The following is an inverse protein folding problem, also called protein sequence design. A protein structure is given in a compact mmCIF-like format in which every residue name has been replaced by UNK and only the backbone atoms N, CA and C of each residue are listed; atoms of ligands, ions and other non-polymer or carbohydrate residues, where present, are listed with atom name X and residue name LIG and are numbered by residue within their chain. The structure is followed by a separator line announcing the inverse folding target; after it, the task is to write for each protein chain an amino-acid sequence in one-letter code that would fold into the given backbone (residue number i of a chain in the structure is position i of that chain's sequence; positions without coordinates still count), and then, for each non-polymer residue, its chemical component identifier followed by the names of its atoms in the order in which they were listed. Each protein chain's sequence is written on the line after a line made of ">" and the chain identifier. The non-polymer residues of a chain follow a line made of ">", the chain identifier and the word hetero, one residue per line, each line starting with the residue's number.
data_IF_417744605630
#
_entry.id   IF_417744605630
#
_cell.length_a   1.000
_cell.length_b   1.000
_cell.length_c   1.000
_cell.angle_alpha   90.00
_cell.angle_beta   90.00
_cell.angle_gamma   90.00
#
_symmetry.space_group_name_H-M   'P 1'
#
loop_
_entity.id
_entity.type
_entity.pdbx_description
1 polymer ?
#
# COMPACT_ATOMS: atom_id res chain seq x y z
N UNK A 1 -3.04 -5.08 -15.94
CA UNK A 1 -2.99 -6.49 -15.67
C UNK A 1 -2.94 -7.32 -13.91
N UNK A 2 -3.99 -7.60 -14.05
CA UNK A 2 -3.86 -8.31 -12.99
C UNK A 2 -3.54 -9.01 -12.98
N UNK A 3 -1.90 -9.53 -12.09
CA UNK A 3 -1.15 -10.65 -12.13
C UNK A 3 -2.41 -11.67 -10.90
N UNK A 4 -2.64 -12.85 -11.31
CA UNK A 4 -3.66 -13.76 -10.71
C UNK A 4 -2.96 -14.11 -9.32
N UNK A 5 -3.33 -14.22 -8.68
CA UNK A 5 -3.13 -14.91 -6.74
C UNK A 5 -2.73 -16.22 -7.07
N UNK A 6 -3.51 -17.15 -7.96
CA UNK A 6 -2.93 -18.30 -8.66
C UNK A 6 -1.94 -18.48 -9.09
N UNK A 7 -1.03 -17.94 -9.54
CA UNK A 7 0.49 -18.87 -10.00
C UNK A 7 0.87 -18.50 -8.51
N UNK A 8 1.20 -17.66 -8.35
CA UNK A 8 1.82 -17.83 -6.44
C UNK A 8 1.75 -18.99 -5.86
N UNK A 9 0.34 -19.30 -5.84
CA UNK A 9 -0.18 -20.73 -5.18
C UNK A 9 0.27 -21.64 -5.85
N UNK A 10 0.20 -21.71 -6.90
CA UNK A 10 0.63 -23.19 -7.71
C UNK A 10 2.09 -23.17 -7.43
N UNK A 11 3.27 -22.47 -7.86
CA UNK A 11 4.48 -22.34 -7.69
C UNK A 11 4.93 -23.05 -6.29
N UNK A 12 3.84 -21.94 -5.01
CA UNK A 12 4.27 -22.36 -3.41
C UNK A 12 4.20 -23.72 -3.44
N UNK A 13 3.17 -24.34 -3.89
CA UNK A 13 3.05 -26.13 -3.86
C UNK A 13 3.48 -26.80 -4.86
N UNK A 14 4.14 -26.48 -5.62
CA UNK A 14 4.97 -27.44 -6.49
C UNK A 14 6.38 -27.18 -5.58
N UNK A 15 6.67 -26.28 -4.88
CA UNK A 15 8.22 -25.85 -4.03
C UNK A 15 7.82 -27.20 -2.86
N UNK A 16 6.73 -26.84 -2.51
CA UNK A 16 6.28 -27.87 -1.05
C UNK A 16 6.56 -29.06 -1.32
N UNK A 17 5.50 -29.65 -3.05
CA UNK A 17 5.91 -31.13 -3.15
C UNK A 17 7.53 -31.44 -3.24
N UNK A 18 8.05 -30.85 -3.98
CA UNK A 18 9.62 -31.17 -4.20
C UNK A 18 10.58 -31.06 -2.75
N UNK A 19 10.15 -30.44 -1.68
CA UNK A 19 10.60 -30.50 0.17
C UNK A 19 10.55 -31.52 0.33
N UNK A 20 9.46 -32.33 0.29
CA UNK A 20 9.12 -33.34 0.59
C UNK A 20 9.44 -34.79 0.24
N UNK A 21 10.39 -34.89 -0.77
CA UNK A 21 10.72 -35.98 -1.24
C UNK A 21 12.40 -36.14 -0.88
N UNK A 22 12.77 -35.24 -0.22
CA UNK A 22 14.57 -35.13 0.56
C UNK A 22 14.83 -35.48 2.00
N UNK A 23 13.66 -36.16 3.18
CA UNK A 23 14.35 -36.67 4.27
C UNK A 23 15.30 -37.54 4.03
N UNK A 24 16.49 -36.92 4.10
CA UNK A 24 17.68 -37.60 4.52
C UNK A 24 17.71 -36.79 6.24
N UNK A 25 18.65 -38.10 6.96
CA UNK A 25 18.45 -37.61 8.48
C UNK A 25 19.64 -36.61 8.31
N UNK A 26 19.18 -35.29 9.00
CA UNK A 26 20.70 -34.53 9.20
C UNK A 26 20.61 -34.63 11.10
N UNK A 27 22.02 -35.16 11.01
CA UNK A 27 22.53 -35.18 12.24
C UNK A 27 22.64 -33.83 12.92
N UNK A 28 22.11 -33.77 14.24
CA UNK A 28 21.81 -32.59 15.36
C UNK A 28 23.55 -32.46 15.33
N UNK A 29 23.88 -31.00 15.17
CA UNK A 29 25.42 -30.69 15.62
C UNK A 29 24.86 -29.67 16.67
N UNK A 30 25.10 -30.52 18.19
CA UNK A 30 25.30 -29.85 18.81
C UNK A 30 26.82 -28.82 19.29
N UNK A 31 26.28 -27.50 19.30
CA UNK A 31 27.80 -26.29 19.30
C UNK A 31 27.53 -26.31 20.71
N UNK A 32 28.45 -26.59 21.24
CA UNK A 32 28.91 -26.49 22.96
C UNK A 32 29.43 -24.88 22.63
N UNK A 33 28.70 -23.74 23.48
CA UNK A 33 29.36 -22.79 23.31
C UNK A 33 30.06 -23.11 25.08
N UNK A 34 31.20 -22.78 25.02
CA UNK A 34 32.28 -22.76 25.89
C UNK A 34 32.41 -21.23 26.50
N UNK A 35 32.20 -20.97 27.78
CA UNK A 35 31.95 -19.42 27.73
C UNK A 35 33.88 -19.04 28.11
N UNK A 36 34.17 -18.46 27.71
CA UNK A 36 35.32 -17.77 27.92
C UNK A 36 34.93 -16.03 27.47
N UNK A 37 34.47 -15.38 28.50
CA UNK A 37 34.58 -13.93 28.07
C UNK A 37 36.16 -13.56 28.32
N UNK A 38 36.52 -13.13 27.42
CA UNK A 38 37.62 -11.58 27.27
C UNK A 38 38.21 -11.96 25.39
N UNK A 39 37.92 -10.45 25.22
CA UNK A 39 38.33 -10.42 23.94
C UNK A 39 37.30 -10.68 22.75
N UNK A 40 36.27 -10.10 23.01
CA UNK A 40 34.88 -9.46 21.28
C UNK A 40 36.01 -8.29 20.98
N UNK A 41 36.56 -8.68 19.74
CA UNK A 41 36.51 -7.00 19.17
C UNK A 41 35.64 -6.51 18.89
N UNK A 42 35.40 -5.13 18.89
CA UNK A 42 34.28 -4.53 18.74
C UNK A 42 34.37 -4.59 17.21
N UNK A 43 33.22 -5.04 16.73
CA UNK A 43 32.76 -5.22 15.26
C UNK A 43 31.85 -3.88 15.06
N UNK A 44 33.08 -3.15 14.39
CA UNK A 44 31.99 -1.73 14.21
C UNK A 44 31.22 -2.23 13.58
N UNK A 45 30.25 -0.88 13.40
CA UNK A 45 28.77 -0.91 12.82
C UNK A 45 29.04 -1.32 11.12
N UNK A 46 28.61 -2.76 11.01
CA UNK A 46 28.74 -2.76 9.33
C UNK A 46 26.91 -2.84 9.36
N UNK A 47 26.17 -1.91 9.28
CA UNK A 47 24.84 -1.39 9.38
C UNK A 47 24.46 -1.50 7.74
N UNK A 48 25.93 -0.73 6.66
CA UNK A 48 25.09 -0.40 5.72
C UNK A 48 25.43 -1.90 4.46
N UNK A 49 25.47 -2.75 4.65
CA UNK A 49 25.65 -3.66 3.70
C UNK A 49 24.41 -5.38 3.99
N UNK A 50 23.41 -5.03 4.46
CA UNK A 50 22.41 -5.78 4.42
C UNK A 50 21.99 -6.24 2.93
N UNK A 51 22.85 -7.57 2.36
CA UNK A 51 22.30 -8.02 1.52
C UNK A 51 21.20 -8.77 1.07
N UNK A 52 20.74 -8.75 2.01
CA UNK A 52 18.81 -9.36 2.29
C UNK A 52 17.99 -8.44 3.15
N UNK A 53 16.67 -8.74 2.93
CA UNK A 53 15.81 -8.17 3.50
C UNK A 53 15.39 -9.79 5.07
N UNK A 54 15.42 -9.03 6.14
CA UNK A 54 14.83 -10.03 6.83
C UNK A 54 13.40 -9.84 6.82
N UNK A 55 12.27 -11.20 6.12
CA UNK A 55 11.00 -11.48 5.97
C UNK A 55 10.86 -12.45 7.47
N UNK A 56 9.38 -12.24 7.88
CA UNK A 56 8.49 -13.02 8.56
C UNK A 56 7.59 -13.69 8.10
N UNK A 57 7.22 -14.69 8.12
CA UNK A 57 6.15 -15.17 7.66
C UNK A 57 5.21 -15.18 8.63
N UNK A 58 4.23 -14.29 7.98
CA UNK A 58 2.85 -14.09 8.98
C UNK A 58 1.66 -14.84 8.43
N UNK A 59 0.98 -15.71 8.93
CA UNK A 59 -0.03 -16.76 8.81
C UNK A 59 -1.19 -15.75 8.78
N UNK A 60 -1.81 -15.59 7.94
CA UNK A 60 -3.53 -14.99 7.76
C UNK A 60 -3.94 -15.34 8.62
N UNK A 61 -4.54 -14.44 9.63
CA UNK A 61 -5.82 -14.44 10.08
C UNK A 61 -7.23 -14.77 9.62
N UNK A 62 -7.69 -15.87 9.95
CA UNK A 62 -9.01 -15.91 9.28
C UNK A 62 -10.00 -14.74 9.49
N UNK A 63 -10.11 -13.71 10.29
CA UNK A 63 -10.63 -12.89 10.53
C UNK A 63 -10.31 -11.41 9.69
N UNK A 64 -9.16 -11.51 9.57
CA UNK A 64 -8.74 -10.21 9.68
C UNK A 64 -8.57 -10.34 7.69
N UNK A 65 -9.13 -8.63 7.26
CA UNK A 65 -9.56 -8.87 5.70
C UNK A 65 -8.45 -7.53 5.43
N UNK A 66 -7.70 -8.23 4.86
CA UNK A 66 -6.59 -7.22 4.09
C UNK A 66 -6.88 -6.08 3.49
N UNK A 67 -6.79 -4.87 4.07
CA UNK A 67 -6.79 -3.79 2.61
C UNK A 67 -6.59 -3.69 1.00
N UNK A 68 -7.22 -3.57 0.71
CA UNK A 68 -6.79 -3.38 -0.92
C UNK A 68 -5.99 -1.95 -1.18
N UNK A 69 -5.02 -1.72 -1.79
CA UNK A 69 -4.28 -0.63 -1.91
C UNK A 69 -3.87 -0.62 -3.12
N UNK A 70 -4.48 0.41 -3.96
CA UNK A 70 -4.34 0.50 -5.51
C UNK A 70 -3.25 1.45 -5.56
N UNK A 71 -2.11 1.10 -6.28
CA UNK A 71 -0.85 1.94 -6.32
C UNK A 71 -1.02 2.36 -8.25
N UNK A 72 -0.16 3.44 -8.22
CA UNK A 72 0.14 3.38 -9.95
C UNK A 72 0.39 5.29 -10.18
N UNK A 73 0.73 5.28 -11.55
CA UNK A 73 1.09 6.69 -11.75
C UNK A 73 0.04 8.01 -11.82
N UNK A 74 0.08 8.80 -11.36
CA UNK A 74 -0.82 9.89 -11.08
C UNK A 74 -1.63 9.52 -12.77
N UNK A 75 -3.04 9.85 -12.36
CA UNK A 75 -3.73 10.44 -14.51
C UNK A 75 -4.05 8.72 -14.39
N UNK A 76 -3.63 7.41 -14.35
CA UNK A 76 -3.48 6.09 -15.00
C UNK A 76 -5.44 5.87 -14.76
N UNK A 77 -5.98 5.99 -13.76
CA UNK A 77 -7.85 6.23 -12.88
C UNK A 77 -7.13 5.27 -12.11
N UNK A 78 -6.31 4.79 -10.98
CA UNK A 78 -6.67 4.55 -9.58
C UNK A 78 -7.58 4.92 -8.88
N UNK A 79 -8.06 6.21 -8.83
CA UNK A 79 -9.51 6.94 -8.14
C UNK A 79 -10.34 5.92 -8.51
N UNK A 80 -10.41 6.15 -9.85
CA UNK A 80 -11.90 5.88 -10.76
C UNK A 80 -11.94 4.63 -10.41
N UNK A 81 -11.13 3.39 -10.12
CA UNK A 81 -11.20 2.05 -10.07
C UNK A 81 -11.27 1.88 -8.51
N UNK A 82 -10.97 2.78 -7.46
CA UNK A 82 -11.43 2.54 -6.57
C UNK A 82 -12.98 3.13 -6.21
N UNK A 83 -13.17 3.86 -6.81
CA UNK A 83 -14.71 4.45 -6.56
C UNK A 83 -16.12 3.02 -7.34
N UNK A 84 -15.42 2.95 -8.67
CA UNK A 84 -16.11 1.70 -8.81
C UNK A 84 -15.82 0.39 -7.95
N UNK A 85 -14.99 0.04 -7.66
CA UNK A 85 -14.91 -0.82 -6.82
C UNK A 85 -15.73 -0.83 -5.47
N UNK A 86 -15.83 0.19 -4.83
CA UNK A 86 -16.64 0.84 -3.91
C UNK A 86 -18.04 0.79 -3.43
N UNK A 87 -18.58 0.97 -5.28
CA UNK A 87 -19.80 0.91 -5.71
C UNK A 87 -20.55 -0.34 -6.18
N UNK A 88 -19.44 -1.05 -6.73
CA UNK A 88 -19.83 -2.69 -6.49
C UNK A 88 -20.65 -3.45 -5.39
N UNK A 89 -19.64 -3.36 -4.13
CA UNK A 89 -20.00 -4.09 -2.95
C UNK A 89 -19.76 -2.95 -1.70
N UNK A 90 -21.06 -2.76 -1.05
CA UNK A 90 -21.00 -1.11 -0.42
C UNK A 90 -21.16 -2.26 1.05
N UNK A 91 -21.02 -3.09 1.18
CA UNK A 91 -21.39 -4.04 1.92
C UNK A 91 -20.08 -4.51 2.91
N UNK A 92 -19.31 -5.01 1.98
CA UNK A 92 -18.03 -5.25 2.69
C UNK A 92 -16.95 -4.31 1.80
N UNK A 93 -17.24 -3.70 1.36
CA UNK A 93 -15.93 -2.64 1.18
C UNK A 93 -16.08 -1.28 1.45
N UNK A 94 -15.13 -0.80 1.90
CA UNK A 94 -15.22 0.54 2.75
C UNK A 94 -14.02 1.30 2.02
N UNK A 95 -14.12 2.88 2.66
CA UNK A 95 -12.91 3.91 2.40
C UNK A 95 -12.48 4.20 3.25
N UNK A 96 -11.49 4.56 3.82
CA UNK A 96 -11.35 5.72 5.15
C UNK A 96 -11.73 6.99 5.26
N UNK A 97 -11.92 7.59 6.04
CA UNK A 97 -12.66 9.39 6.27
C UNK A 97 -11.21 9.67 5.86
N UNK A 98 -11.06 10.82 4.92
CA UNK A 98 -9.59 11.31 5.01
C UNK A 98 -9.59 12.59 6.03
N UNK A 99 -8.62 13.12 6.20
CA UNK A 99 -8.53 14.56 6.86
C UNK A 99 -8.28 15.84 5.81
N UNK A 100 -8.80 16.70 6.38
CA UNK A 100 -8.60 17.64 6.36
C UNK A 100 -8.61 19.26 6.62
N UNK A 101 -7.82 20.13 6.31
CA UNK A 101 -7.41 21.25 6.99
C UNK A 101 -8.68 22.65 6.17
N UNK A 102 -9.85 21.91 5.18
CA UNK A 102 -10.95 22.58 4.81
C UNK A 102 -12.17 23.00 5.73
N UNK A 103 -12.59 24.55 5.70
CA UNK A 103 -13.56 24.32 5.78
C UNK A 103 -14.57 23.47 5.54
N UNK A 104 -15.58 22.99 6.03
CA UNK A 104 -16.62 21.89 5.12
C UNK A 104 -17.77 22.94 4.44
N UNK A 105 -17.77 22.00 3.51
CA UNK A 105 -18.91 22.68 2.35
C UNK A 105 -20.25 22.40 2.62
N UNK A 106 -21.39 23.04 2.11
CA UNK A 106 -22.62 22.60 2.40
C UNK A 106 -22.84 21.35 2.11
N UNK A 107 -23.94 21.00 2.97
CA UNK A 107 -24.04 19.19 2.91
C UNK A 107 -22.99 18.31 2.99
N UNK A 108 -21.72 19.33 3.29
CA UNK A 108 -20.24 17.85 4.16
C UNK A 108 -19.99 17.84 5.93
N UNK A 109 -20.46 16.68 6.07
CA UNK A 109 -20.56 16.30 7.47
C UNK A 109 -19.16 16.14 8.57
N UNK A 110 -18.84 16.23 9.13
CA UNK A 110 -17.02 16.14 9.79
C UNK A 110 -17.83 14.52 10.26
N UNK A 111 -16.73 13.37 10.36
CA UNK A 111 -16.41 11.99 9.91
C UNK A 111 -17.30 11.12 9.34
N UNK A 112 -17.97 11.70 8.13
CA UNK A 112 -18.72 11.05 7.20
C UNK A 112 -17.50 11.41 5.84
N UNK A 113 -17.64 12.87 5.46
CA UNK A 113 -16.99 13.06 4.29
C UNK A 113 -15.27 12.92 4.44
N UNK A 114 -15.44 14.01 4.99
CA UNK A 114 -14.13 14.13 6.22
C UNK A 114 -13.93 14.43 7.25
N UNK A 115 -12.55 14.21 7.96
CA UNK A 115 -12.45 14.46 9.44
C UNK A 115 -11.71 16.07 9.48
N UNK A 116 -12.78 16.93 9.45
CA UNK A 116 -12.13 18.76 9.50
C UNK A 116 -11.79 19.14 10.45
N UNK A 117 -10.61 19.46 10.50
CA UNK A 117 -9.53 19.98 11.58
C UNK A 117 -8.65 21.08 11.38
N UNK A 118 -8.33 21.73 12.46
CA UNK A 118 -7.26 22.87 12.22
C UNK A 118 -6.31 22.57 11.18
N UNK A 119 -5.81 23.95 10.52
CA UNK A 119 -4.40 23.43 9.65
C UNK A 119 -3.19 22.81 10.89
N UNK A 120 -2.91 23.88 11.97
CA UNK A 120 -2.19 23.72 13.14
C UNK A 120 -2.44 22.35 13.65
N UNK A 121 -3.60 22.03 14.02
CA UNK A 121 -3.53 20.56 14.22
C UNK A 121 -3.54 19.19 13.45
N UNK A 122 -3.81 19.64 12.09
CA UNK A 122 -3.43 19.18 11.11
C UNK A 122 -1.90 18.56 10.70
N UNK A 123 -1.09 19.78 11.06
CA UNK A 123 0.87 20.00 10.73
C UNK A 123 0.93 18.60 12.47
N UNK A 124 0.47 19.59 13.55
CA UNK A 124 0.95 18.40 14.87
C UNK A 124 0.91 17.04 14.69
N UNK A 125 -0.02 16.45 14.23
CA UNK A 125 -0.78 15.29 13.86
C UNK A 125 0.04 14.32 12.94
N UNK A 126 0.85 15.12 11.96
CA UNK A 126 1.43 14.96 10.53
C UNK A 126 2.87 14.66 10.98
N UNK A 127 3.31 15.85 11.80
CA UNK A 127 4.42 15.55 12.85
C UNK A 127 4.55 14.20 13.59
N UNK A 128 3.77 13.94 14.22
CA UNK A 128 3.54 11.91 14.89
C UNK A 128 3.13 11.42 14.61
N UNK A 129 3.46 11.57 12.90
CA UNK A 129 3.52 9.89 12.02
C UNK A 129 1.82 9.26 11.98
N UNK A 130 0.80 9.92 12.09
CA UNK A 130 -1.08 9.58 12.59
C UNK A 130 -1.29 8.94 11.00
N UNK A 131 -0.57 9.97 9.95
CA UNK A 131 -0.93 9.73 8.27
C UNK A 131 -0.42 8.68 7.98
N UNK A 132 -1.19 7.72 6.96
CA UNK A 132 -0.27 7.31 6.37
C UNK A 132 0.28 7.44 5.00
N UNK A 133 -0.53 8.59 4.60
CA UNK A 133 -0.34 9.90 3.39
C UNK A 133 -0.68 11.55 3.22
N UNK A 134 -0.44 11.74 3.30
CA UNK A 134 -0.94 13.25 3.23
C UNK A 134 0.11 14.30 2.41
N UNK A 135 -0.76 15.25 2.18
CA UNK A 135 -0.31 16.32 1.04
C UNK A 135 -1.12 17.43 0.90
N UNK A 136 -0.61 18.58 0.60
CA UNK A 136 -1.45 19.34 0.27
C UNK A 136 -2.19 20.33 -1.17
N UNK A 137 -3.27 20.34 -1.30
CA UNK A 137 -3.99 20.50 -2.52
C UNK A 137 -5.17 22.13 -2.78
N UNK A 138 -5.02 23.21 -3.06
CA UNK A 138 -5.11 24.26 -3.28
C UNK A 138 -5.17 24.86 -1.75
N UNK A 139 -4.02 25.39 -1.36
CA UNK A 139 -3.65 25.74 0.10
C UNK A 139 -4.23 25.15 1.20
N UNK A 140 -4.82 23.49 1.00
CA UNK A 140 -5.18 22.73 2.28
C UNK A 140 -4.64 21.51 2.59
N UNK A 141 -4.25 21.02 3.42
CA UNK A 141 -3.71 19.76 4.04
C UNK A 141 -5.20 18.67 3.64
N UNK A 142 -4.91 17.53 3.24
CA UNK A 142 -5.49 16.47 3.34
C UNK A 142 -4.73 14.98 3.61
N UNK A 143 -5.16 14.19 4.17
CA UNK A 143 -4.41 13.08 4.47
C UNK A 143 -5.22 11.94 4.91
N UNK A 144 -4.55 10.74 4.96
CA UNK A 144 -5.96 9.40 5.53
C UNK A 144 -5.08 9.29 6.67
N UNK A 145 -5.33 8.59 7.81
CA UNK A 145 -4.71 7.95 9.30
C UNK A 145 -4.82 6.67 9.05
N UNK A 146 -3.97 6.31 9.93
CA UNK A 146 -3.61 4.70 10.00
C UNK A 146 -4.84 4.22 10.75
N UNK A 147 -4.53 4.75 11.96
CA UNK A 147 -6.49 4.42 12.49
C UNK A 147 -7.56 4.39 11.89
N UNK A 148 -7.65 5.15 11.26
CA UNK A 148 -9.00 4.65 10.51
C UNK A 148 -9.08 3.83 9.01
N UNK A 149 -7.97 3.46 8.72
CA UNK A 149 -7.95 1.81 7.81
C UNK A 149 -7.94 1.24 8.92
N UNK A 150 -7.47 0.77 9.81
CA UNK A 150 -7.43 0.08 11.00
C UNK A 150 -9.28 -0.11 11.47
N UNK A 151 -9.68 0.70 11.69
CA UNK A 151 -11.27 1.45 12.08
C UNK A 151 -11.93 0.17 10.79
N UNK A 152 -11.46 0.57 9.63
CA UNK A 152 -12.62 -0.59 8.71
C UNK A 152 -12.27 -1.63 8.89
N UNK A 153 -11.01 -2.14 9.13
CA UNK A 153 -10.53 -3.53 9.19
C UNK A 153 -11.63 -4.20 10.24
N UNK A 154 -11.61 -3.46 11.56
CA UNK A 154 -12.17 -3.79 12.69
C UNK A 154 -14.06 -3.88 12.49
N UNK A 155 -13.96 -3.14 11.65
CA UNK A 155 -15.52 -3.05 11.52
C UNK A 155 -15.88 -4.44 10.18
N UNK A 156 -15.15 -5.31 10.15
CA UNK A 156 -14.91 -6.27 9.48
C UNK A 156 -15.53 -5.97 8.30
N UNK A 157 -14.81 -4.96 7.10
CA UNK A 157 -14.86 -4.62 5.90
C UNK A 157 -13.34 -4.92 5.17
N UNK A 158 -13.07 -4.99 4.35
CA UNK A 158 -12.09 -4.43 3.07
C UNK A 158 -11.97 -3.04 3.03
N UNK A 159 -10.80 -2.68 3.78
CA UNK A 159 -10.45 -1.21 3.15
C UNK A 159 -9.87 -1.19 2.05
N UNK A 160 -10.58 -0.15 1.02
CA UNK A 160 -10.21 -0.19 -0.33
C UNK A 160 -9.19 1.58 -0.57
N UNK A 161 -8.27 1.68 -0.78
CA UNK A 161 -7.50 3.04 -0.88
C UNK A 161 -6.45 2.88 -2.04
N UNK A 162 -6.48 4.24 -2.29
CA UNK A 162 -5.39 4.72 -3.11
C UNK A 162 -3.98 5.72 -2.69
N UNK A 163 -3.00 4.98 -2.93
CA UNK A 163 -1.71 5.49 -2.24
C UNK A 163 -0.55 5.66 -3.38
N UNK A 164 0.67 6.56 -3.03
CA UNK A 164 1.19 6.73 -3.92
C UNK A 164 2.43 6.12 -3.66
N UNK A 165 3.68 6.05 -4.49
CA UNK A 165 4.42 4.80 -4.33
C UNK A 165 5.41 5.33 -3.07
N UNK A 166 5.51 6.01 -3.03
CA UNK A 166 6.53 6.36 -1.74
C UNK A 166 5.55 5.91 -0.30
N UNK A 167 4.39 6.00 -0.33
CA UNK A 167 3.75 6.10 0.99
C UNK A 167 3.28 4.80 1.14
N UNK A 168 4.02 3.39 0.16
CA UNK A 168 3.51 2.32 0.81
C UNK A 168 4.25 1.44 1.79
N UNK A 169 5.38 2.13 2.15
CA UNK A 169 6.61 2.06 3.10
C UNK A 169 5.53 2.67 4.42
N UNK A 170 5.23 3.54 4.81
CA UNK A 170 4.10 3.78 5.83
C UNK A 170 2.83 2.91 6.43
N UNK A 171 2.12 2.12 4.90
CA UNK A 171 1.19 1.23 5.53
C UNK A 171 1.51 -0.34 5.72
N UNK A 172 2.81 -0.88 5.29
CA UNK A 172 3.45 -1.81 5.43
C UNK A 172 3.80 -2.44 6.85
N UNK A 173 2.59 -2.80 8.07
CA UNK A 173 2.53 -2.93 9.28
C UNK A 173 1.98 -4.09 9.75
N UNK A 174 2.29 -5.05 10.40
CA UNK A 174 1.41 -6.06 10.95
C UNK A 174 0.14 -6.18 11.09
N UNK A 175 -0.29 -5.05 11.91
CA UNK A 175 -1.87 -4.83 12.24
C UNK A 175 -2.24 -4.57 10.50
N UNK A 176 -1.84 -4.29 9.51
CA UNK A 176 -2.43 -3.78 8.33
C UNK A 176 -2.43 -4.58 7.27
N UNK A 177 -1.45 -5.20 6.89
CA UNK A 177 -0.75 -6.08 6.05
C UNK A 177 -1.49 -6.23 4.75
N UNK A 178 -1.53 -4.79 3.63
CA UNK A 178 -2.04 -4.79 2.98
C UNK A 178 -1.98 -5.60 1.32
N UNK A 179 -2.94 -5.27 0.95
CA UNK A 179 -2.88 -6.12 -0.59
C UNK A 179 -2.39 -5.43 -1.65
N UNK A 180 -1.01 -4.98 -2.33
CA UNK A 180 -0.91 -3.82 -2.97
C UNK A 180 -1.24 -4.57 -4.30
N UNK A 181 -2.17 -3.01 -5.29
CA UNK A 181 -2.17 -3.40 -6.62
C UNK A 181 -1.97 -2.32 -7.43
N UNK A 182 -0.44 -3.14 -8.37
CA UNK A 182 0.30 -1.82 -8.88
C UNK A 182 -1.22 -1.88 -10.34
N UNK A 183 -1.21 -0.61 -10.62
CA UNK A 183 -2.05 -0.04 -11.58
C UNK A 183 -1.37 0.31 -12.77
N UNK A 184 -0.69 -0.45 -13.67
CA UNK A 184 -0.06 -0.02 -14.83
C UNK A 184 -1.01 0.85 -15.70
N UNK A 185 0.29 1.86 -16.51
CA UNK A 185 -0.72 2.49 -17.60
C UNK A 185 -1.04 1.75 -18.73
N UNK A 186 -2.16 2.03 -19.35
CA UNK A 186 -2.01 1.20 -20.71
C UNK A 186 -1.32 1.68 -21.59
N UNK A 187 -1.80 1.43 -23.31
CA UNK A 187 -1.23 2.24 -24.42
C UNK A 187 -1.46 3.37 -24.59
N UNK A 188 -0.16 4.65 -24.89
CA UNK A 188 -0.39 5.79 -25.52
C UNK A 188 -2.34 6.16 -25.89
N UNK A 189 -2.73 5.14 -27.05
CA UNK A 189 -3.88 5.25 -27.59
C UNK A 189 -5.30 4.98 -26.92
N UNK A 190 -4.35 3.81 -25.83
CA UNK A 190 -5.76 3.73 -25.07
C UNK A 190 -6.37 4.62 -23.96
N UNK A 191 -5.10 5.70 -23.05
CA UNK A 191 -5.28 6.47 -22.52
C UNK A 191 -5.52 7.90 -23.55
N UNK A 192 -5.88 7.88 -24.59
CA UNK A 192 -6.21 9.10 -25.70
C UNK A 192 -8.05 8.99 -25.35
N UNK A 193 -8.34 7.63 -25.95
CA UNK A 193 -9.17 7.60 -26.30
C UNK A 193 -9.94 7.52 -24.82
N UNK A 194 -9.76 7.11 -23.90
CA UNK A 194 -10.49 7.12 -22.40
C UNK A 194 -10.65 8.40 -22.11
N UNK A 195 -9.70 9.32 -21.84
CA UNK A 195 -9.79 10.69 -22.06
C UNK A 195 -11.05 11.27 -22.72
N UNK A 196 -10.91 10.88 -23.98
CA UNK A 196 -12.15 11.28 -24.95
C UNK A 196 -13.14 10.93 -24.72
N UNK A 197 -13.51 9.59 -23.68
CA UNK A 197 -14.97 9.13 -23.37
C UNK A 197 -15.46 10.10 -22.32
N UNK A 198 -14.39 10.33 -21.68
CA UNK A 198 -14.58 11.01 -20.22
C UNK A 198 -15.06 12.61 -20.42
N UNK A 199 -14.54 12.94 -21.59
CA UNK A 199 -14.89 14.78 -22.24
C UNK A 199 -13.80 15.31 -21.83
N UNK A 200 -12.76 14.89 -21.56
CA UNK A 200 -11.67 15.96 -21.83
C UNK A 200 -11.01 15.75 -22.66
N UNK A 201 -11.27 16.72 -23.53
CA UNK A 201 -10.80 17.12 -24.72
C UNK A 201 -10.03 18.16 -24.86
N UNK A 202 -8.62 17.65 -25.64
CA UNK A 202 -7.67 18.65 -25.44
C UNK A 202 -6.07 18.29 -24.68
N UNK A 203 -6.52 17.08 -24.19
CA UNK A 203 -4.89 16.64 -23.40
C UNK A 203 -4.15 16.71 -24.30
N UNK A 204 -2.91 17.71 -23.81
CA UNK A 204 -1.56 17.39 -24.76
C UNK A 204 -0.73 15.77 -24.62
N UNK A 205 -0.42 15.28 -26.10
CA UNK A 205 0.21 13.72 -26.04
C UNK A 205 1.60 13.75 -24.89
N UNK A 206 1.80 14.99 -24.82
CA UNK A 206 3.14 15.29 -23.46
C UNK A 206 2.34 14.97 -22.11
N UNK A 207 1.82 15.24 -21.65
CA UNK A 207 0.61 14.93 -20.57
C UNK A 207 0.40 13.20 -20.29
N UNK A 208 0.14 12.97 -21.63
CA UNK A 208 0.12 11.35 -21.75
C UNK A 208 0.99 10.52 -21.57
N UNK A 209 2.45 10.90 -22.27
CA UNK A 209 3.56 10.62 -22.00
C UNK A 209 4.36 10.24 -20.94
N UNK A 210 3.98 11.45 -19.91
CA UNK A 210 4.15 11.58 -18.77
C UNK A 210 3.81 10.71 -18.13
N UNK A 211 2.54 10.46 -17.87
CA UNK A 211 1.79 9.15 -17.60
C UNK A 211 2.44 8.03 -17.78
N UNK A 212 2.44 7.77 -18.73
CA UNK A 212 3.75 6.50 -19.11
C UNK A 212 5.05 5.93 -18.36
N UNK A 213 5.24 7.15 -18.67
CA UNK A 213 7.20 7.33 -18.16
C UNK A 213 7.06 7.13 -17.19
N UNK A 214 6.04 7.72 -15.89
CA UNK A 214 5.67 7.78 -14.61
C UNK A 214 5.63 6.05 -14.30
N UNK A 215 4.52 5.38 -14.84
CA UNK A 215 4.10 4.02 -14.62
C UNK A 215 5.47 3.08 -14.98
N UNK A 216 6.25 3.37 -15.96
CA UNK A 216 7.60 2.31 -15.96
C UNK A 216 8.47 2.74 -14.90
N UNK A 217 8.76 3.80 -14.10
CA UNK A 217 9.80 4.00 -13.43
C UNK A 217 9.41 3.93 -11.99
N UNK A 218 7.79 3.43 -11.59
CA UNK A 218 7.30 3.12 -10.73
C UNK A 218 7.11 0.90 -10.70
N UNK A 219 6.93 0.73 -11.85
CA UNK A 219 7.19 -0.59 -12.33
C UNK A 219 8.86 -1.30 -11.76
N UNK A 220 9.64 -0.24 -11.62
CA UNK A 220 11.03 -0.89 -11.57
C UNK A 220 11.39 -0.72 -10.29
#
# INVERSE_FOLDING_TARGET
>A
VILYADEVEREQDQKRKQCNRGKKKSKKLEVKIGADEENLPTIGVYSDFLTYEEVVLELPKATHRRPIVLCGAEGVGCLKLRDRLLESDRITLACPVPYTSRSPKENEFNGVHYHFISKQKFHEEAKSGKFVEFGEYQKHWYGTSKRDVVNVIERGKTCVMTLKAESLGAIRSPDIQPYIVFVAAPSLHVLRRQREVEGTFGVKDDELKAILTQSKIIEQ
#
